data_IF_026317347086
#
_entry.id   IF_026317347086
#
_cell.length_a   1.000
_cell.length_b   1.000
_cell.length_c   1.000
_cell.angle_alpha   90.00
_cell.angle_beta   90.00
_cell.angle_gamma   90.00
#
_symmetry.space_group_name_H-M   'P 1'
#
loop_
_entity.id
_entity.type
_entity.pdbx_description
1 polymer ?
#
# COMPACT_ATOMS: atom_id res chain seq x y z
N UNK A 1 8.31 -8.71 24.36
CA UNK A 1 8.34 -7.90 22.99
C UNK A 1 8.58 -8.91 21.79
N UNK A 2 8.89 -10.45 22.03
CA UNK A 2 8.99 -11.34 21.08
C UNK A 2 7.34 -11.84 20.88
N UNK A 3 6.58 -11.81 22.04
CA UNK A 3 4.89 -12.51 21.91
C UNK A 3 4.19 -11.04 20.72
N UNK A 4 4.71 -10.26 20.90
CA UNK A 4 3.93 -9.35 20.24
C UNK A 4 3.91 -9.63 18.86
N UNK A 5 5.36 -9.55 18.29
CA UNK A 5 5.59 -10.01 16.92
C UNK A 5 4.86 -11.43 16.51
N UNK A 6 4.68 -12.10 17.06
CA UNK A 6 4.25 -13.35 16.95
C UNK A 6 2.85 -13.62 16.79
N UNK A 7 2.14 -12.25 17.64
CA UNK A 7 0.63 -11.88 17.13
C UNK A 7 0.11 -11.33 15.90
N UNK A 8 1.32 -10.39 15.53
CA UNK A 8 1.01 -9.91 14.53
C UNK A 8 1.03 -10.36 13.07
N UNK A 9 1.86 -11.58 13.06
CA UNK A 9 1.89 -12.86 12.54
C UNK A 9 1.02 -13.00 11.97
N UNK A 10 0.15 -13.53 13.67
CA UNK A 10 -1.14 -14.71 13.67
C UNK A 10 -2.58 -13.63 13.13
N UNK A 11 -2.46 -12.22 13.23
CA UNK A 11 -3.18 -11.73 12.92
C UNK A 11 -3.70 -11.57 11.48
N UNK A 12 -2.33 -11.13 10.81
CA UNK A 12 -2.36 -11.09 9.17
C UNK A 12 -2.88 -12.73 8.74
N UNK A 13 -1.91 -13.86 9.29
CA UNK A 13 -2.80 -15.33 8.92
C UNK A 13 -4.60 -15.19 9.15
N UNK A 14 -4.86 -14.74 9.99
CA UNK A 14 -6.65 -15.15 10.10
C UNK A 14 -7.40 -14.27 9.27
N UNK A 15 -6.99 -13.22 9.27
CA UNK A 15 -7.26 -11.96 7.94
C UNK A 15 -7.68 -12.46 6.65
N UNK A 16 -6.44 -13.03 5.89
CA UNK A 16 -6.43 -13.09 4.50
C UNK A 16 -6.54 -15.04 4.50
N UNK A 17 -6.72 -15.71 5.34
CA UNK A 17 -7.10 -16.67 5.13
C UNK A 17 -8.12 -17.17 4.60
N UNK A 18 -9.40 -16.57 4.56
CA UNK A 18 -10.57 -17.16 4.27
C UNK A 18 -10.41 -16.68 2.52
N UNK A 19 -9.85 -15.19 2.35
CA UNK A 19 -9.72 -15.15 0.91
C UNK A 19 -8.06 -15.14 0.13
N UNK A 20 -7.55 -16.13 0.86
CA UNK A 20 -6.23 -17.09 0.06
C UNK A 20 -6.87 -18.11 -0.93
N UNK A 21 -8.13 -18.11 -2.10
CA UNK A 21 -8.40 -18.71 -3.20
C UNK A 21 -7.54 -18.55 -4.50
N UNK A 22 -7.20 -19.19 -5.06
CA UNK A 22 -5.91 -19.48 -6.08
C UNK A 22 -6.64 -18.15 -7.13
N UNK A 23 -6.33 -16.80 -6.58
CA UNK A 23 -6.64 -15.73 -7.51
C UNK A 23 -5.18 -14.77 -7.20
N UNK A 24 -4.92 -14.61 -8.40
CA UNK A 24 -3.55 -13.87 -9.42
C UNK A 24 -3.63 -12.38 -7.72
N UNK A 25 -2.51 -12.51 -7.62
CA UNK A 25 -2.31 -11.19 -6.33
C UNK A 25 -1.95 -9.79 -7.45
N UNK A 26 -1.70 -9.82 -8.44
CA UNK A 26 -1.53 -8.68 -9.34
C UNK A 26 -3.38 -8.05 -9.86
N UNK A 27 -4.13 -8.81 -9.75
CA UNK A 27 -5.49 -8.47 -9.59
C UNK A 27 -5.81 -7.73 -8.72
N UNK A 28 -5.36 -7.99 -7.52
CA UNK A 28 -5.48 -7.55 -5.62
C UNK A 28 -4.74 -6.49 -5.74
N UNK A 29 -3.69 -6.05 -6.52
CA UNK A 29 -2.88 -4.74 -6.47
C UNK A 29 -3.41 -3.99 -6.93
N UNK A 30 -4.07 -4.72 -8.35
CA UNK A 30 -4.67 -3.58 -9.71
C UNK A 30 -6.22 -2.78 -8.57
N UNK A 31 -7.11 -3.61 -8.12
CA UNK A 31 -8.06 -3.29 -7.13
C UNK A 31 -7.48 -2.37 -6.18
N UNK A 32 -6.43 -2.27 -5.45
CA UNK A 32 -6.12 -1.53 -4.41
C UNK A 32 -5.38 -0.61 -4.98
N UNK A 33 -4.83 -0.30 -6.43
CA UNK A 33 -4.68 0.77 -6.93
C UNK A 33 -6.29 1.55 -7.58
N UNK A 34 -7.15 0.77 -7.91
CA UNK A 34 -8.47 1.75 -8.20
C UNK A 34 -9.30 1.84 -6.83
N UNK A 35 -8.72 1.49 -5.93
CA UNK A 35 -9.56 2.28 -4.24
C UNK A 35 -8.72 3.51 -3.82
N UNK A 36 -7.65 3.37 -4.33
CA UNK A 36 -6.23 4.75 -4.03
C UNK A 36 -7.08 6.16 -5.16
N UNK A 37 -7.68 5.81 -5.67
CA UNK A 37 -8.47 7.45 -6.34
C UNK A 37 -8.69 7.48 -6.18
N UNK A 38 -10.47 6.93 -5.67
CA UNK A 38 -11.44 7.76 -4.66
C UNK A 38 -11.11 8.20 -3.59
N UNK A 39 -9.94 7.53 -2.65
CA UNK A 39 -9.82 7.68 -2.07
C UNK A 39 -8.90 9.53 -1.44
N UNK A 40 -8.01 9.57 -2.81
CA UNK A 40 -7.75 11.26 -2.66
C UNK A 40 -9.01 11.79 -3.38
N UNK A 41 -9.53 11.63 -4.10
CA UNK A 41 -10.66 12.14 -4.75
C UNK A 41 -11.29 12.85 -3.19
N UNK A 42 -12.30 11.78 -2.19
CA UNK A 42 -12.46 11.67 -1.02
C UNK A 42 -11.97 12.69 -0.36
N UNK A 43 -10.46 12.60 -0.18
CA UNK A 43 -9.81 13.53 1.10
C UNK A 43 -9.44 15.06 0.73
N UNK A 44 -10.00 14.70 -1.31
CA UNK A 44 -9.85 16.47 -1.48
C UNK A 44 -11.13 16.84 -1.64
N UNK A 45 -12.14 16.45 -1.13
CA UNK A 45 -13.39 16.91 -1.11
C UNK A 45 -13.79 16.60 0.62
N UNK A 46 -13.04 16.72 1.14
CA UNK A 46 -13.61 16.89 2.22
C UNK A 46 -14.12 15.52 3.32
N UNK A 47 -14.41 14.82 2.53
CA UNK A 47 -15.43 13.58 3.16
C UNK A 47 -14.24 12.59 3.42
N UNK A 48 -14.35 13.11 5.00
CA UNK A 48 -12.88 12.01 5.28
C UNK A 48 -13.49 10.84 6.05
N UNK A 49 -14.65 10.60 6.10
CA UNK A 49 -15.15 9.21 7.19
C UNK A 49 -15.22 8.04 5.87
N UNK A 50 -15.64 8.53 4.73
CA UNK A 50 -15.66 7.76 3.12
C UNK A 50 -14.68 7.61 2.73
N UNK A 51 -13.20 8.80 2.69
CA UNK A 51 -12.02 8.18 2.66
C UNK A 51 -11.37 7.65 3.50
N UNK A 52 -11.21 7.40 4.82
CA UNK A 52 -10.93 6.37 5.80
C UNK A 52 -11.52 4.91 5.73
N UNK A 53 -12.99 4.95 5.28
CA UNK A 53 -13.12 3.39 4.69
C UNK A 53 -12.77 3.09 3.28
N UNK A 54 -12.33 3.60 2.49
CA UNK A 54 -11.92 3.65 1.47
C UNK A 54 -9.98 3.24 1.22
N UNK A 55 -9.66 3.99 2.38
CA UNK A 55 -8.09 3.93 2.83
C UNK A 55 -7.82 2.47 3.47
N UNK A 56 -8.84 2.17 4.02
CA UNK A 56 -9.00 0.27 4.78
C UNK A 56 -9.10 -0.85 3.75
N UNK A 57 -9.48 -0.24 3.12
CA UNK A 57 -9.94 -1.33 1.97
C UNK A 57 -9.08 -1.69 0.84
N UNK A 58 -8.24 -0.06 0.92
CA UNK A 58 -6.70 -0.34 0.00
C UNK A 58 -5.94 -1.18 0.64
N UNK A 59 -5.86 -0.47 1.90
CA UNK A 59 -4.31 -0.93 2.83
C UNK A 59 -4.51 -2.58 3.02
N UNK A 60 -5.89 -2.58 3.12
CA UNK A 60 -6.49 -4.16 3.17
C UNK A 60 -6.16 -5.17 2.28
N UNK A 61 -6.03 -4.26 0.40
CA UNK A 61 -5.75 -5.35 -0.65
C UNK A 61 -4.30 -5.96 -0.65
N UNK A 62 -3.56 -4.38 0.24
CA UNK A 62 -2.01 -4.28 0.46
C UNK A 62 -1.41 -5.69 0.96
N UNK A 63 -2.36 -5.85 2.21
CA UNK A 63 -2.12 -6.91 3.10
C UNK A 63 -2.58 -8.04 2.36
N UNK A 64 -3.42 -8.25 1.22
CA UNK A 64 -3.81 -10.05 0.78
C UNK A 64 -2.94 -10.33 -0.10
N UNK A 65 -2.35 -9.30 -1.36
CA UNK A 65 -1.75 -9.04 -2.42
C UNK A 65 0.04 -10.16 -2.13
N UNK A 66 0.68 -9.13 -0.73
CA UNK A 66 1.49 -9.97 -0.25
C UNK A 66 1.04 -11.04 0.62
N UNK A 67 0.22 -11.51 1.04
CA UNK A 67 0.10 -12.95 1.48
C UNK A 67 -0.07 -14.29 0.50
N UNK A 68 -0.90 -13.35 -0.39
CA UNK A 68 -0.88 -13.96 -1.83
C UNK A 68 0.24 -14.45 -2.54
N UNK A 69 0.85 -13.66 -2.60
CA UNK A 69 2.12 -13.63 -3.29
C UNK A 69 3.47 -14.63 -2.32
N UNK A 70 3.48 -14.51 -1.24
CA UNK A 70 3.98 -15.06 -0.48
C UNK A 70 3.98 -16.89 -0.54
N UNK A 71 2.59 -17.09 -0.49
CA UNK A 71 1.87 -18.51 -0.70
C UNK A 71 2.50 -19.06 -1.86
N UNK A 72 2.41 -18.35 -3.36
CA UNK A 72 2.25 -18.43 -4.67
C UNK A 72 3.27 -17.95 -5.48
N UNK A 73 4.63 -18.50 -4.35
CA UNK A 73 5.94 -17.67 -4.67
C UNK A 73 5.80 -16.95 -5.52
N UNK A 74 6.34 -15.33 -5.24
CA UNK A 74 6.64 -14.16 -5.99
C UNK A 74 7.51 -14.01 -7.00
N UNK A 75 7.24 -13.63 -7.72
CA UNK A 75 7.80 -13.96 -9.48
C UNK A 75 8.83 -12.24 -9.42
N UNK A 76 9.78 -12.13 -10.19
CA UNK A 76 10.45 -10.82 -10.01
C UNK A 76 9.43 -9.52 -10.91
N UNK A 77 8.92 -10.22 -11.91
CA UNK A 77 7.88 -9.04 -12.42
C UNK A 77 6.77 -8.69 -12.03
N UNK A 78 6.27 -9.56 -10.75
CA UNK A 78 5.15 -9.07 -10.00
C UNK A 78 5.57 -8.60 -8.93
N UNK A 79 6.69 -8.99 -8.19
CA UNK A 79 7.34 -8.25 -7.28
C UNK A 79 7.49 -6.78 -7.18
N UNK A 80 8.43 -6.34 -8.70
CA UNK A 80 7.87 -4.80 -9.58
C UNK A 80 6.79 -4.00 -9.74
N UNK A 81 5.82 -4.93 -10.23
CA UNK A 81 4.29 -4.51 -10.58
C UNK A 81 3.61 -4.03 -9.03
N UNK A 82 3.64 -4.65 -8.24
CA UNK A 82 3.16 -4.32 -6.43
C UNK A 82 3.88 -3.12 -6.30
N UNK A 83 5.64 -3.59 -6.05
CA UNK A 83 6.03 -1.69 -5.72
C UNK A 83 5.94 -0.73 -6.56
N UNK A 84 5.27 -0.92 -7.86
CA UNK A 84 5.23 0.73 -8.87
C UNK A 84 3.48 0.85 -8.18
N UNK A 85 3.06 0.01 -7.99
CA UNK A 85 1.09 0.28 -7.72
C UNK A 85 1.42 0.75 -6.50
N UNK A 86 1.66 0.23 -5.89
CA UNK A 86 1.86 0.87 -4.00
C UNK A 86 2.40 2.15 -4.32
N UNK A 87 3.35 2.70 -4.87
CA UNK A 87 4.06 4.22 -5.27
C UNK A 87 3.08 4.71 -5.70
N UNK A 88 2.53 4.70 -6.88
CA UNK A 88 0.99 4.99 -7.71
C UNK A 88 0.02 5.41 -6.89
N UNK A 89 -0.51 4.61 -5.81
CA UNK A 89 -1.46 4.54 -5.29
C UNK A 89 -1.46 5.53 -3.96
N UNK A 90 -0.20 5.44 -3.45
CA UNK A 90 0.13 6.29 -2.61
C UNK A 90 0.26 7.99 -2.93
N UNK A 91 0.99 7.69 -4.11
CA UNK A 91 0.41 9.64 -4.57
C UNK A 91 -0.67 9.74 -5.27
N UNK A 92 -1.35 8.80 -5.18
CA UNK A 92 -3.27 9.39 -5.46
C UNK A 92 -3.83 9.98 -4.14
N UNK A 93 -3.32 9.17 -2.99
CA UNK A 93 -3.90 9.80 -2.18
C UNK A 93 -3.44 10.68 -1.58
N UNK A 94 -2.20 11.01 -1.29
CA UNK A 94 -1.71 12.35 -1.19
C UNK A 94 -1.57 13.32 -1.89
N UNK A 95 -2.09 13.43 -3.59
CA UNK A 95 -2.43 14.37 -4.06
C UNK A 95 -3.95 14.52 -3.95
N UNK A 96 -4.86 14.13 -3.27
CA UNK A 96 -6.17 14.38 -2.58
C UNK A 96 -5.81 15.62 -1.28
N UNK A 97 -4.29 14.75 -0.65
CA UNK A 97 -4.47 16.15 0.73
C UNK A 97 -3.77 16.73 0.08
N UNK A 98 -2.99 16.98 -1.14
CA UNK A 98 -2.15 18.30 -1.12
C UNK A 98 -2.76 19.19 -2.10
N UNK A 99 -3.77 18.91 -2.88
CA UNK A 99 -4.88 19.70 -3.37
C UNK A 99 -5.86 20.37 -2.72
N UNK A 100 -5.91 19.43 -1.45
CA UNK A 100 -7.03 20.32 -0.30
C UNK A 100 -6.78 21.24 0.17
N UNK A 101 -8.10 22.51 -0.03
CA UNK A 101 -7.63 23.97 0.19
C UNK A 101 -7.77 24.12 1.24
N UNK A 102 -7.92 23.33 2.20
CA UNK A 102 -7.75 23.43 3.81
C UNK A 102 -6.27 23.32 4.29
N UNK A 103 -5.24 22.67 3.57
CA UNK A 103 -4.08 22.19 3.66
C UNK A 103 -3.08 22.71 2.55
N UNK A 104 -1.67 23.23 3.32
CA UNK A 104 -0.82 23.83 3.00
C UNK A 104 -0.05 23.00 1.63
N UNK A 105 -0.20 23.33 -0.01
CA UNK A 105 0.27 22.53 -0.64
C UNK A 105 1.56 22.05 -0.58
N UNK A 106 2.72 23.12 -0.13
CA UNK A 106 3.89 23.17 0.12
C UNK A 106 4.31 21.57 0.74
N UNK A 107 3.83 21.62 2.47
CA UNK A 107 3.58 20.30 3.00
C UNK A 107 3.19 19.14 2.57
N UNK A 108 1.98 18.96 1.40
CA UNK A 108 1.34 18.41 0.57
C UNK A 108 2.38 17.43 -0.41
N UNK A 109 2.96 18.13 -1.30
CA UNK A 109 4.22 18.21 -1.70
C UNK A 109 5.50 17.06 -1.24
N UNK A 110 5.89 17.73 -0.03
CA UNK A 110 6.79 17.45 0.86
C UNK A 110 6.54 16.29 0.97
N UNK A 111 5.21 16.07 1.42
CA UNK A 111 4.87 14.55 1.76
C UNK A 111 5.47 13.34 1.03
N UNK A 112 4.67 13.80 -0.42
CA UNK A 112 4.77 13.16 -1.68
C UNK A 112 6.36 12.79 -1.78
N UNK A 113 7.01 13.70 -1.83
CA UNK A 113 9.12 13.69 -2.53
C UNK A 113 9.03 12.74 -1.26
N UNK A 114 9.23 13.09 0.69
CA UNK A 114 9.32 11.89 1.84
C UNK A 114 8.94 10.82 1.40
N UNK A 115 7.85 10.21 0.99
CA UNK A 115 6.94 8.93 0.78
C UNK A 115 7.84 8.67 -0.06
N UNK A 116 7.81 8.87 -1.50
CA UNK A 116 8.54 8.28 -2.42
C UNK A 116 10.42 8.12 -2.29
N UNK A 117 10.69 9.28 -1.99
CA UNK A 117 12.13 8.83 -1.05
C UNK A 117 12.48 8.09 -0.33
N UNK A 118 11.38 7.27 0.55
CA UNK A 118 11.98 6.69 1.62
C UNK A 118 11.58 5.03 0.95
N UNK A 119 10.50 4.97 -0.29
CA UNK A 119 10.29 4.12 -0.29
C UNK A 119 11.24 3.58 -1.33
N UNK A 120 12.28 4.87 -1.85
CA UNK A 120 12.83 4.25 -3.17
C UNK A 120 14.17 3.76 -2.11
N UNK A 121 14.71 4.54 -1.79
CA UNK A 121 16.21 4.28 -0.39
C UNK A 121 15.61 2.59 0.07
N UNK A 122 14.73 2.69 0.31
CA UNK A 122 14.45 1.06 0.42
C UNK A 122 14.28 -0.18 -0.22
N UNK A 123 14.07 0.05 -1.92
CA UNK A 123 14.42 -0.87 -2.66
C UNK A 123 16.23 -0.26 -2.84
N UNK A 124 16.42 0.41 -2.84
CA UNK A 124 18.03 0.29 -2.96
C UNK A 124 19.17 -0.45 -1.73
N UNK A 125 18.26 -0.06 -0.24
CA UNK A 125 18.91 -1.02 0.42
C UNK A 125 18.63 -2.58 0.14
N UNK A 126 17.68 -2.82 -0.23
CA UNK A 126 17.32 -4.57 -0.73
C UNK A 126 18.48 -5.05 -1.29
N UNK A 127 19.14 -3.95 -2.92
CA UNK A 127 19.56 -4.60 -3.84
C UNK A 127 21.31 -4.77 -3.03
N UNK A 128 21.57 -3.57 -2.40
CA UNK A 128 22.90 -3.49 -1.73
C UNK A 128 23.58 -4.30 -0.46
N UNK A 129 22.12 -5.17 0.06
CA UNK A 129 22.60 -6.15 1.26
C UNK A 129 22.25 -8.08 0.74
N UNK A 130 21.66 -7.69 -0.90
CA UNK A 130 21.59 -8.82 -1.26
C UNK A 130 20.54 -10.08 -0.15
N UNK A 131 20.14 -9.60 0.91
CA UNK A 131 19.55 -10.19 2.29
C UNK A 131 17.96 -9.36 1.91
N UNK A 132 16.94 -9.82 1.28
CA UNK A 132 15.40 -9.08 1.62
C UNK A 132 15.21 -9.45 3.15
N UNK A 133 14.91 -8.34 4.29
CA UNK A 133 14.59 -8.35 5.37
C UNK A 133 13.29 -9.01 5.64
#
# INVERSE_FOLDING_TARGET
>A
MLDNIDRKFRLKERITKPFLRNINPNYVSILGLLLSIPTGYLIFMEFYLFASIFLILHSYCDILDGAIAKKYKKTKKGDFLDHTFDRLSDTFIFLGLTFNPKINSVLGFLTIIIILLVSYLGTQSQALTKKRL
#
